data_IF_483523161075
#
_entry.id   IF_483523161075
#
_cell.length_a   1.000
_cell.length_b   1.000
_cell.length_c   1.000
_cell.angle_alpha   90.00
_cell.angle_beta   90.00
_cell.angle_gamma   90.00
#
_symmetry.space_group_name_H-M   'P 1'
#
loop_
_entity.id
_entity.type
_entity.pdbx_description
1 polymer ?
#
# COMPACT_ATOMS: atom_id res chain seq x y z
N UNK A 1 -62.65 10.29 40.02
CA UNK A 1 -61.51 9.07 40.06
C UNK A 1 -60.70 8.87 39.00
N UNK A 2 -60.27 9.11 38.08
CA UNK A 2 -58.46 9.28 38.04
C UNK A 2 -58.61 8.11 37.39
N UNK A 3 -57.57 8.01 35.81
CA UNK A 3 -56.61 8.41 35.36
C UNK A 3 -56.17 8.86 34.28
N UNK A 4 -56.23 10.40 33.70
CA UNK A 4 -55.52 10.40 32.37
C UNK A 4 -54.08 10.35 32.55
N UNK A 5 -53.08 9.41 31.28
CA UNK A 5 -51.93 9.17 31.32
C UNK A 5 -51.30 10.49 30.95
N UNK A 6 -50.56 10.95 32.26
CA UNK A 6 -49.33 12.03 32.26
C UNK A 6 -48.33 11.89 30.80
N UNK A 7 -48.58 12.84 30.55
CA UNK A 7 -47.46 13.54 29.16
C UNK A 7 -46.17 13.17 30.59
N UNK A 8 -45.34 12.87 29.72
CA UNK A 8 -44.10 12.52 30.27
C UNK A 8 -43.21 13.54 29.29
N UNK A 9 -42.63 14.51 30.13
CA UNK A 9 -42.00 16.06 29.09
C UNK A 9 -40.51 15.60 28.99
N UNK A 10 -40.13 14.49 29.37
CA UNK A 10 -38.26 14.21 29.19
C UNK A 10 -38.29 13.48 27.84
N UNK A 11 -39.39 13.29 26.80
CA UNK A 11 -39.08 12.50 25.71
C UNK A 11 -38.56 13.72 24.73
N UNK A 12 -37.42 14.36 24.72
CA UNK A 12 -37.20 15.34 24.01
C UNK A 12 -35.94 15.07 24.08
N UNK A 13 -34.86 14.83 22.92
CA UNK A 13 -33.34 15.15 22.77
C UNK A 13 -33.00 14.22 23.24
N UNK A 14 -32.80 12.47 22.32
CA UNK A 14 -31.30 12.36 21.83
C UNK A 14 -31.38 11.76 20.31
N UNK A 15 -32.42 11.82 19.86
CA UNK A 15 -32.17 11.78 18.27
C UNK A 15 -32.67 12.43 17.29
N UNK A 16 -32.52 13.84 17.97
CA UNK A 16 -32.34 14.95 17.08
C UNK A 16 -31.29 16.06 17.24
N UNK A 17 -30.07 15.64 18.28
CA UNK A 17 -29.22 16.18 18.65
C UNK A 17 -27.64 16.13 17.03
N UNK A 18 -27.82 14.70 16.49
CA UNK A 18 -26.59 14.23 15.67
C UNK A 18 -26.89 15.06 14.46
N UNK A 19 -28.19 14.97 13.86
CA UNK A 19 -28.39 15.85 12.51
C UNK A 19 -28.09 17.25 12.71
N UNK A 20 -28.68 17.91 13.50
CA UNK A 20 -28.62 19.73 13.90
C UNK A 20 -27.34 19.59 13.98
N UNK A 21 -26.40 19.00 14.90
CA UNK A 21 -24.79 19.37 14.76
C UNK A 21 -24.44 19.27 13.36
N UNK A 22 -24.82 18.21 13.19
CA UNK A 22 -24.08 17.89 11.66
C UNK A 22 -24.32 18.88 10.46
N UNK A 23 -25.79 19.25 10.47
CA UNK A 23 -25.90 20.56 9.80
C UNK A 23 -25.67 21.85 10.01
N UNK A 24 -25.18 22.36 11.80
CA UNK A 24 -24.61 23.40 11.78
C UNK A 24 -22.98 23.28 11.73
N UNK A 25 -22.32 22.26 11.66
CA UNK A 25 -21.40 22.42 10.98
C UNK A 25 -21.19 22.51 9.48
N UNK A 26 -21.90 21.59 8.30
CA UNK A 26 -21.85 21.95 7.05
C UNK A 26 -22.16 23.41 6.76
N UNK A 27 -22.98 23.68 7.54
CA UNK A 27 -22.98 25.71 7.19
C UNK A 27 -21.92 26.27 7.71
N UNK A 28 -21.49 25.91 8.91
CA UNK A 28 -20.11 26.54 9.02
C UNK A 28 -18.90 26.07 7.95
N UNK A 29 -19.14 24.88 7.05
CA UNK A 29 -18.01 24.55 6.18
C UNK A 29 -18.44 25.15 5.02
N UNK A 30 -19.11 25.43 4.71
CA UNK A 30 -19.71 26.39 3.67
C UNK A 30 -19.81 27.97 3.11
N UNK A 31 -19.87 28.79 4.83
CA UNK A 31 -19.62 29.92 4.98
C UNK A 31 -17.95 29.63 4.70
N UNK A 32 -16.95 29.03 5.17
CA UNK A 32 -15.78 29.08 5.02
C UNK A 32 -15.28 29.00 3.81
N UNK A 33 -15.47 27.91 2.97
CA UNK A 33 -15.47 27.65 1.42
C UNK A 33 -15.73 28.91 0.19
N UNK A 34 -16.86 29.28 0.86
CA UNK A 34 -17.72 30.24 0.23
C UNK A 34 -16.69 31.78 0.32
N UNK A 35 -16.08 32.25 1.52
CA UNK A 35 -15.59 33.24 1.36
C UNK A 35 -13.97 32.86 0.60
N UNK A 36 -13.48 32.33 0.03
CA UNK A 36 -12.27 31.54 -0.91
C UNK A 36 -12.80 32.51 -2.24
N UNK A 37 -11.26 33.07 -2.86
CA UNK A 37 -11.82 33.87 -3.98
C UNK A 37 -11.83 32.95 -4.85
N UNK A 38 -12.70 32.92 -6.16
CA UNK A 38 -12.95 31.94 -7.30
C UNK A 38 -11.77 31.77 -7.97
N UNK A 39 -10.48 33.00 -7.85
CA UNK A 39 -9.80 33.15 -8.47
C UNK A 39 -8.60 31.65 -8.10
N UNK A 40 -8.84 31.64 -6.65
CA UNK A 40 -7.69 30.29 -5.71
C UNK A 40 -8.58 29.35 -5.50
N UNK A 41 -9.77 28.76 -6.13
CA UNK A 41 -10.69 28.11 -5.79
C UNK A 41 -9.65 26.83 -6.44
N UNK A 42 -9.23 26.76 -7.62
CA UNK A 42 -8.78 25.39 -7.98
C UNK A 42 -7.32 25.00 -7.47
N UNK A 43 -6.60 25.99 -7.10
CA UNK A 43 -5.58 25.83 -5.91
C UNK A 43 -5.64 25.07 -4.75
N UNK A 44 -6.96 25.69 -4.16
CA UNK A 44 -7.51 25.24 -2.78
C UNK A 44 -7.83 24.10 -2.59
N UNK A 45 -8.51 23.79 -3.69
CA UNK A 45 -9.14 22.51 -3.99
C UNK A 45 -7.63 21.58 -3.95
N UNK A 46 -7.09 21.66 -4.38
CA UNK A 46 -5.87 21.13 -5.09
C UNK A 46 -4.96 20.32 -3.31
N UNK A 47 -5.22 21.73 -2.72
CA UNK A 47 -4.09 21.72 -1.47
C UNK A 47 -5.35 20.94 -0.65
N UNK A 48 -6.79 20.73 -0.41
CA UNK A 48 -7.21 19.96 0.15
C UNK A 48 -7.15 18.92 0.15
N UNK A 49 -7.23 17.85 -1.55
CA UNK A 49 -6.48 16.85 -1.81
C UNK A 49 -5.32 16.34 -1.27
N UNK A 50 -4.16 17.25 -1.50
CA UNK A 50 -3.01 16.87 -0.81
C UNK A 50 -3.11 16.70 0.75
N UNK A 51 -3.97 17.34 1.82
CA UNK A 51 -4.30 17.15 3.13
C UNK A 51 -5.35 15.97 3.42
N UNK A 52 -5.80 15.99 2.53
CA UNK A 52 -6.73 15.24 3.15
C UNK A 52 -6.51 13.28 2.77
N UNK A 53 -5.79 13.26 1.61
CA UNK A 53 -4.93 11.87 0.79
C UNK A 53 -3.78 11.70 0.95
N UNK A 54 -3.16 12.63 1.21
CA UNK A 54 -1.58 12.27 1.34
C UNK A 54 -1.23 10.89 1.94
N UNK A 55 -0.15 9.75 1.65
CA UNK A 55 -0.06 8.59 2.78
C UNK A 55 0.72 9.09 4.24
N UNK A 56 1.45 10.71 3.75
CA UNK A 56 2.81 10.61 4.78
C UNK A 56 1.84 11.75 5.49
N UNK A 57 2.02 12.55 6.86
CA UNK A 57 1.82 13.67 7.88
C UNK A 57 2.39 14.58 6.62
N UNK A 58 1.70 15.93 6.20
CA UNK A 58 2.70 16.58 5.44
C UNK A 58 3.57 17.46 6.22
N UNK A 59 5.03 17.43 5.84
CA UNK A 59 5.74 18.76 6.69
C UNK A 59 5.55 20.31 6.06
N UNK A 60 5.69 20.89 6.55
CA UNK A 60 5.75 22.43 5.85
C UNK A 60 6.61 22.75 4.87
N UNK A 61 7.81 22.24 5.00
CA UNK A 61 8.99 22.17 3.34
C UNK A 61 7.87 21.69 2.44
N UNK A 62 7.33 19.89 2.66
CA UNK A 62 6.83 19.14 1.62
C UNK A 62 5.56 19.86 1.36
N UNK A 63 4.52 20.82 1.91
CA UNK A 63 3.80 21.50 1.55
C UNK A 63 3.72 22.59 1.12
N UNK A 64 5.17 23.56 1.17
CA UNK A 64 5.36 24.29 0.74
C UNK A 64 5.90 24.02 -1.06
N UNK A 65 6.39 22.96 -0.95
CA UNK A 65 6.90 22.56 -2.30
C UNK A 65 5.61 22.46 -3.37
N UNK A 66 4.61 21.86 -2.74
CA UNK A 66 3.39 20.99 -3.19
C UNK A 66 2.56 22.76 -3.70
N UNK A 67 2.64 23.68 -2.76
CA UNK A 67 1.81 25.13 -2.94
C UNK A 67 2.68 25.62 -4.45
N UNK A 68 4.04 25.39 -4.11
CA UNK A 68 5.17 26.21 -5.45
C UNK A 68 4.69 25.16 -6.94
N UNK A 69 4.26 24.43 -6.71
CA UNK A 69 4.31 22.96 -7.95
C UNK A 69 3.29 23.80 -8.72
N UNK A 70 3.73 24.42 -10.28
CA UNK A 70 2.92 24.71 -10.74
C UNK A 70 2.61 23.36 -11.99
N UNK A 71 1.22 23.08 -11.77
CA UNK A 71 0.79 22.09 -12.62
C UNK A 71 0.22 23.28 -13.98
N UNK A 72 1.48 23.09 -14.83
CA UNK A 72 1.13 24.15 -16.13
C UNK A 72 0.98 23.69 -17.12
N UNK A 73 0.10 22.43 -17.50
CA UNK A 73 -0.81 21.29 -18.34
C UNK A 73 -2.16 21.13 -18.03
N UNK A 74 -3.05 21.93 -17.56
CA UNK A 74 -4.39 22.44 -17.26
C UNK A 74 -4.87 23.40 -18.25
N UNK A 75 -5.19 23.44 -19.67
CA UNK A 75 -5.79 24.59 -20.19
C UNK A 75 -6.70 25.34 -19.89
N UNK A 76 -7.02 25.17 -19.01
CA UNK A 76 -7.98 26.25 -18.17
C UNK A 76 -7.36 26.93 -17.05
N UNK A 77 -6.19 27.21 -16.79
CA UNK A 77 -6.16 27.86 -15.18
C UNK A 77 -5.84 29.37 -16.23
N UNK A 78 -6.14 30.05 -15.53
CA UNK A 78 -6.25 31.86 -15.44
C UNK A 78 -4.74 32.03 -15.21
N UNK A 79 -4.26 33.21 -16.26
CA UNK A 79 -2.74 33.69 -15.53
C UNK A 79 -2.92 34.56 -14.17
N UNK A 80 -3.83 35.05 -13.69
CA UNK A 80 -4.02 35.43 -12.41
C UNK A 80 -3.58 34.57 -11.38
N UNK A 81 -4.22 33.05 -11.33
CA UNK A 81 -3.72 31.99 -10.91
C UNK A 81 -2.37 31.57 -10.75
N UNK A 82 -1.91 31.84 -11.86
CA UNK A 82 -0.56 31.05 -11.85
C UNK A 82 0.55 31.88 -11.59
N UNK A 83 0.22 33.36 -10.84
CA UNK A 83 0.86 34.42 -10.05
C UNK A 83 0.38 34.34 -9.22
N UNK A 84 -0.31 33.81 -7.98
CA UNK A 84 -0.89 33.76 -6.85
C UNK A 84 0.44 33.27 -5.76
N UNK A 85 0.67 33.54 -4.94
CA UNK A 85 1.76 32.83 -3.85
C UNK A 85 1.55 31.83 -3.18
N UNK A 86 2.29 31.06 -2.55
CA UNK A 86 1.88 30.08 -1.88
C UNK A 86 1.62 30.76 -0.42
N UNK A 87 1.68 32.03 0.47
CA UNK A 87 0.81 32.51 1.11
C UNK A 87 -0.48 32.90 1.02
N UNK A 88 -0.87 33.46 -0.18
CA UNK A 88 -2.50 33.51 -0.54
C UNK A 88 -3.45 32.55 -0.80
N UNK A 89 -2.80 31.29 -1.02
CA UNK A 89 -3.20 29.95 -1.14
C UNK A 89 -3.67 29.37 0.51
N UNK A 90 -2.76 29.95 1.40
CA UNK A 90 -2.78 29.39 2.84
C UNK A 90 -3.91 30.73 3.82
N UNK A 91 -4.15 31.59 3.17
CA UNK A 91 -5.18 32.29 3.38
C UNK A 91 -6.21 32.03 3.63
N UNK A 92 -6.31 31.46 2.05
CA UNK A 92 -7.83 30.64 1.65
C UNK A 92 -7.92 29.47 2.44
N UNK A 93 -6.74 28.60 2.71
CA UNK A 93 -6.87 27.48 3.94
C UNK A 93 -7.49 27.95 5.08
N UNK A 94 -7.46 28.92 5.34
CA UNK A 94 -7.64 29.60 7.07
C UNK A 94 -8.93 29.02 7.34
N UNK A 95 -9.24 28.92 8.71
CA UNK A 95 -10.42 27.43 9.09
C UNK A 95 -10.30 26.41 9.09
N UNK A 96 -9.68 25.67 7.80
CA UNK A 96 -9.65 24.62 8.06
C UNK A 96 -8.77 23.57 7.84
N UNK A 97 -7.57 24.35 7.95
CA UNK A 97 -6.18 23.86 8.28
C UNK A 97 -5.68 24.12 9.83
N UNK A 98 -4.90 23.09 10.21
CA UNK A 98 -3.91 23.43 11.46
C UNK A 98 -2.55 22.84 10.73
N UNK A 99 -1.89 24.20 11.63
CA UNK A 99 -0.23 24.44 11.28
C UNK A 99 0.68 24.26 12.46
N UNK A 100 1.43 23.38 12.76
CA UNK A 100 2.54 23.87 14.15
C UNK A 100 3.64 23.92 13.62
N UNK A 101 4.75 23.65 14.45
CA UNK A 101 6.30 23.93 14.20
C UNK A 101 6.56 23.48 12.84
N UNK A 102 5.94 22.08 13.07
CA UNK A 102 6.74 20.87 11.47
C UNK A 102 5.77 20.40 10.84
N UNK A 103 4.31 20.66 10.73
CA UNK A 103 3.47 19.62 9.83
C UNK A 103 2.12 20.33 9.50
N UNK A 104 1.37 20.38 8.78
CA UNK A 104 0.08 20.59 8.10
C UNK A 104 -1.02 19.79 8.22
N UNK A 105 -2.08 19.78 8.24
CA UNK A 105 -3.12 19.31 8.02
C UNK A 105 -4.55 19.72 8.22
N UNK A 106 -5.64 19.31 8.01
CA UNK A 106 -7.02 19.26 8.09
C UNK A 106 -6.65 19.59 9.70
N UNK A 107 -7.83 20.62 9.69
CA UNK A 107 -8.57 21.10 11.20
C UNK A 107 -8.77 20.20 12.07
N UNK A 108 -9.98 19.17 11.39
CA UNK A 108 -11.13 18.27 11.69
C UNK A 108 -10.94 17.49 10.82
N UNK A 109 -10.84 15.85 11.01
CA UNK A 109 -11.11 14.87 10.38
C UNK A 109 -12.96 15.28 9.77
N UNK A 110 -13.50 16.03 10.12
CA UNK A 110 -14.93 16.13 9.60
C UNK A 110 -14.74 16.50 8.34
N UNK A 111 -14.03 17.44 7.93
CA UNK A 111 -14.05 18.17 6.98
C UNK A 111 -13.15 17.30 6.22
N UNK A 112 -12.70 16.61 5.65
CA UNK A 112 -12.10 15.34 4.73
C UNK A 112 -14.05 14.63 4.34
N UNK A 113 -14.67 14.33 5.19
CA UNK A 113 -15.56 13.57 5.20
C UNK A 113 -16.98 14.50 4.74
N UNK A 114 -17.08 16.00 4.88
CA UNK A 114 -17.79 17.01 4.29
C UNK A 114 -17.54 17.21 2.91
N UNK A 115 -16.37 16.98 2.54
CA UNK A 115 -15.23 17.79 1.28
C UNK A 115 -15.71 16.05 0.05
N UNK A 116 -15.96 15.07 0.76
CA UNK A 116 -15.85 13.70 0.10
C UNK A 116 -17.75 13.47 -0.09
N UNK A 117 -18.57 13.83 0.28
CA UNK A 117 -19.30 13.28 0.88
C UNK A 117 -20.56 14.16 -0.01
N UNK A 118 -21.70 13.29 -0.08
CA UNK A 118 -23.37 14.03 -1.11
C UNK A 118 -22.98 15.55 -0.51
N UNK A 119 -23.17 15.90 0.78
CA UNK A 119 -23.80 17.14 1.82
C UNK A 119 -23.00 18.30 0.92
N UNK A 120 -21.96 18.22 0.37
CA UNK A 120 -21.31 19.06 -0.43
C UNK A 120 -21.70 19.48 -1.74
N UNK A 121 -21.62 18.39 -1.97
CA UNK A 121 -22.18 17.87 -3.93
C UNK A 121 -23.12 18.78 -4.16
N UNK A 122 -24.11 18.76 -3.22
CA UNK A 122 -25.42 19.56 -4.67
C UNK A 122 -25.72 20.61 -2.64
N UNK A 123 -25.05 20.92 -2.23
CA UNK A 123 -24.68 22.16 -1.66
C UNK A 123 -24.37 23.26 -2.07
N UNK A 124 -24.08 24.78 -1.15
CA UNK A 124 -23.55 25.83 -2.14
C UNK A 124 -22.29 25.56 -2.13
N UNK A 125 -21.43 25.14 -1.49
CA UNK A 125 -19.94 25.23 -1.90
C UNK A 125 -19.56 23.57 -2.57
N UNK A 126 -20.73 23.36 -3.70
CA UNK A 126 -20.36 22.32 -4.59
C UNK A 126 -19.30 22.56 -5.29
N UNK A 127 -18.69 23.04 -5.66
CA UNK A 127 -17.65 23.52 -6.59
C UNK A 127 -16.05 23.45 -5.49
N UNK A 128 -16.10 23.16 -4.47
CA UNK A 128 -15.16 22.14 -3.88
C UNK A 128 -15.24 20.93 -3.01
N UNK A 129 -16.36 20.13 -3.94
CA UNK A 129 -16.76 18.97 -3.09
C UNK A 129 -15.22 18.17 -4.52
N UNK A 130 -15.19 16.94 -3.94
CA UNK A 130 -14.21 15.87 -4.88
C UNK A 130 -14.38 14.05 -4.24
N UNK A 131 -14.27 13.95 -4.88
CA UNK A 131 -14.15 12.11 -4.59
C UNK A 131 -12.61 11.90 -4.03
N UNK A 132 -12.40 11.03 -3.69
CA UNK A 132 -11.40 10.34 -2.94
C UNK A 132 -10.67 9.41 -4.07
N UNK A 133 -11.40 9.38 -5.40
CA UNK A 133 -10.61 8.67 -6.86
C UNK A 133 -10.09 9.74 -7.34
N UNK A 134 -10.65 11.17 -7.74
CA UNK A 134 -10.36 12.89 -8.38
C UNK A 134 -8.74 12.98 -7.10
N UNK A 135 -8.89 12.72 -5.61
CA UNK A 135 -7.69 12.44 -5.10
C UNK A 135 -6.78 12.45 -5.15
N UNK A 136 -6.95 11.08 -5.05
CA UNK A 136 -5.77 9.80 -5.40
C UNK A 136 -5.24 10.05 -6.88
N UNK A 137 -6.34 10.27 -7.72
CA UNK A 137 -5.56 10.36 -9.31
C UNK A 137 -5.37 11.75 -9.80
N UNK A 138 -5.44 13.30 -8.86
CA UNK A 138 -4.68 13.84 -9.00
C UNK A 138 -3.51 14.01 -8.41
N UNK A 139 -2.86 13.43 -7.16
CA UNK A 139 -1.93 13.21 -6.61
C UNK A 139 -1.11 12.41 -7.37
N UNK A 140 -1.43 11.34 -7.97
CA UNK A 140 -0.64 10.79 -8.45
C UNK A 140 0.00 11.34 -9.64
N UNK A 141 -1.00 12.09 -10.60
CA UNK A 141 -0.47 12.66 -11.75
C UNK A 141 0.48 13.92 -11.24
N UNK A 142 0.11 14.75 -10.44
CA UNK A 142 1.02 15.87 -10.07
C UNK A 142 2.16 14.96 -9.05
N UNK A 143 2.18 14.43 -8.95
CA UNK A 143 3.83 13.22 -8.25
C UNK A 143 4.50 13.08 -9.76
N UNK A 144 3.82 12.49 -10.33
CA UNK A 144 4.62 11.38 -12.07
C UNK A 144 4.83 12.35 -12.58
N UNK A 145 4.45 14.02 -13.16
CA UNK A 145 5.30 14.60 -13.54
C UNK A 145 6.18 15.34 -12.55
N UNK A 146 6.14 15.90 -11.22
CA UNK A 146 7.67 16.12 -10.92
C UNK A 146 8.29 15.26 -10.67
N UNK A 147 7.94 13.96 -10.85
CA UNK A 147 8.86 12.97 -10.87
C UNK A 147 9.64 12.58 -11.82
N UNK A 148 9.02 12.82 -12.64
CA UNK A 148 9.58 12.55 -14.17
C UNK A 148 10.35 14.08 -14.69
N UNK A 149 10.05 15.63 -14.32
CA UNK A 149 11.09 16.32 -14.13
C UNK A 149 12.31 16.53 -13.48
N UNK A 150 12.25 15.80 -12.60
CA UNK A 150 13.47 15.75 -11.72
C UNK A 150 14.44 14.59 -11.81
N UNK A 151 13.93 13.77 -12.65
CA UNK A 151 14.58 12.22 -13.34
C UNK A 151 14.48 12.37 -14.68
N UNK A 152 15.20 13.85 -15.39
CA UNK A 152 14.91 13.14 -16.82
C UNK A 152 15.98 12.76 -17.66
N UNK A 153 15.65 11.80 -18.85
CA UNK A 153 16.25 11.07 -19.49
C UNK A 153 18.01 11.82 -19.48
N UNK A 154 19.25 10.67 -18.86
CA UNK A 154 20.13 11.05 -19.29
C UNK A 154 20.98 12.35 -18.11
N UNK A 155 20.50 12.83 -17.08
CA UNK A 155 21.56 13.62 -16.31
C UNK A 155 21.59 12.39 -14.76
N UNK A 156 22.77 12.07 -14.45
CA UNK A 156 23.12 11.62 -13.54
C UNK A 156 23.45 12.44 -12.59
N UNK A 157 23.37 13.50 -12.11
CA UNK A 157 23.80 14.56 -11.28
C UNK A 157 23.55 14.20 -9.60
N UNK A 158 24.02 13.33 -8.98
CA UNK A 158 24.22 13.27 -7.15
C UNK A 158 24.35 14.55 -6.63
N UNK A 159 23.42 15.98 -7.11
CA UNK A 159 23.29 16.87 -6.15
C UNK A 159 22.95 16.78 -4.67
N UNK A 160 23.82 16.26 -3.44
CA UNK A 160 23.43 15.67 -2.97
C UNK A 160 23.13 17.10 -1.59
N UNK A 161 23.23 18.07 -2.05
CA UNK A 161 22.34 19.24 -1.32
C UNK A 161 21.05 19.66 -1.37
N UNK A 162 20.23 19.22 -0.63
CA UNK A 162 18.78 19.58 -0.38
C UNK A 162 18.27 19.06 -1.67
N UNK A 163 17.64 17.36 -1.14
CA UNK A 163 16.75 16.38 -1.83
C UNK A 163 15.50 17.47 -1.33
N UNK A 164 14.72 17.87 -2.70
CA UNK A 164 13.41 18.06 -2.36
C UNK A 164 12.56 17.25 -1.81
N UNK A 165 11.66 17.77 -0.78
CA UNK A 165 10.82 17.19 0.09
C UNK A 165 9.22 16.25 -1.07
N UNK A 166 8.89 17.23 -2.05
CA UNK A 166 8.25 16.51 -3.14
C UNK A 166 9.15 15.41 -3.99
N UNK A 167 9.92 15.71 -4.16
CA UNK A 167 10.61 14.58 -4.76
C UNK A 167 10.89 13.62 -4.59
N UNK A 168 10.52 13.31 -3.32
CA UNK A 168 11.35 12.13 -2.16
C UNK A 168 9.91 11.68 -1.85
N UNK A 169 9.27 12.13 -2.07
CA UNK A 169 7.26 11.76 -1.99
C UNK A 169 6.36 11.66 -3.26
N UNK A 170 6.89 12.29 -4.17
CA UNK A 170 6.41 11.80 -5.46
C UNK A 170 7.10 10.07 -5.70
N UNK A 171 8.37 10.08 -5.93
CA UNK A 171 9.17 8.45 -6.50
C UNK A 171 8.23 7.51 -5.55
N UNK A 172 8.17 7.77 -4.16
CA UNK A 172 7.53 6.75 -3.12
C UNK A 172 5.99 6.47 -3.16
N UNK A 173 5.49 7.63 -3.36
CA UNK A 173 3.74 7.17 -3.27
C UNK A 173 3.05 7.65 -4.58
N UNK A 174 3.63 7.63 -5.63
CA UNK A 174 2.71 7.71 -6.81
C UNK A 174 2.35 6.71 -7.19
N UNK A 175 3.20 5.23 -7.20
CA UNK A 175 2.27 3.99 -7.13
C UNK A 175 0.95 3.90 -6.58
N UNK A 176 1.17 4.09 -4.68
CA UNK A 176 0.40 4.03 -4.28
C UNK A 176 -0.81 4.49 -4.07
N UNK A 177 -0.95 5.58 -4.59
CA UNK A 177 -2.11 6.53 -5.12
C UNK A 177 -2.89 5.84 -6.57
N UNK A 178 -2.04 5.56 -7.25
CA UNK A 178 -3.01 5.05 -8.34
C UNK A 178 -3.69 3.41 -8.47
N UNK A 179 -2.52 2.53 -6.81
CA UNK A 179 -3.38 1.65 -6.62
C UNK A 179 -4.74 1.82 -5.52
N UNK A 180 -4.67 2.95 -5.35
CA UNK A 180 -6.26 3.45 -4.58
C UNK A 180 -7.55 3.43 -5.64
N UNK A 181 -6.93 3.60 -6.83
CA UNK A 181 -7.84 3.85 -7.67
C UNK A 181 -8.30 2.35 -9.21
N UNK A 182 -9.61 1.99 -9.29
CA UNK A 182 -9.24 1.10 -10.60
C UNK A 182 -9.17 1.67 -11.40
N UNK A 183 -8.21 0.10 -12.27
CA UNK A 183 -6.96 0.63 -13.40
C UNK A 183 -7.96 1.53 -14.78
N UNK A 184 -9.55 1.00 -14.83
CA UNK A 184 -10.12 1.19 -15.45
C UNK A 184 -11.08 2.78 -15.60
N UNK A 185 -10.31 3.79 -14.56
CA UNK A 185 -10.74 4.72 -14.14
C UNK A 185 -9.36 5.93 -14.57
N UNK A 186 -8.02 4.89 -14.35
CA UNK A 186 -7.09 6.06 -14.95
C UNK A 186 -6.84 6.84 -16.56
N UNK A 187 -7.29 8.25 -16.58
CA UNK A 187 -7.19 8.54 -18.11
C UNK A 187 -5.84 8.23 -18.40
N UNK A 188 -5.51 8.87 -19.70
CA UNK A 188 -4.92 8.13 -20.87
C UNK A 188 -3.69 8.31 -20.36
N UNK A 189 -3.63 10.23 -20.33
CA UNK A 189 -2.06 10.83 -20.06
C UNK A 189 -1.66 10.21 -18.28
N UNK A 190 -2.06 10.08 -17.43
CA UNK A 190 -1.60 8.73 -16.52
C UNK A 190 -0.91 8.41 -16.51
N UNK A 191 -1.81 7.19 -17.46
CA UNK A 191 -1.39 5.67 -17.77
C UNK A 191 -0.13 5.67 -18.26
N UNK A 192 0.49 6.80 -19.64
CA UNK A 192 1.17 6.90 -20.14
C UNK A 192 1.89 7.54 -19.18
N UNK A 193 2.16 8.69 -18.27
CA UNK A 193 3.07 8.90 -17.09
C UNK A 193 3.79 8.08 -16.12
N UNK A 194 2.93 7.06 -16.06
CA UNK A 194 3.18 6.06 -15.28
C UNK A 194 4.15 4.67 -16.18
N UNK A 195 3.97 4.72 -16.99
CA UNK A 195 4.45 3.69 -18.18
C UNK A 195 5.96 4.48 -18.22
N UNK A 196 6.16 5.83 -18.94
CA UNK A 196 7.64 6.34 -18.73
C UNK A 196 7.98 6.40 -17.73
N UNK A 197 7.41 6.51 -16.27
CA UNK A 197 8.34 6.33 -15.09
C UNK A 197 8.78 4.92 -14.93
N UNK A 198 8.01 4.22 -15.21
CA UNK A 198 8.36 2.35 -14.69
C UNK A 198 8.65 2.15 -15.99
N UNK A 199 9.58 3.05 -17.12
CA UNK A 199 10.49 2.33 -18.48
C UNK A 199 12.01 1.67 -17.67
N UNK A 200 11.66 0.69 -18.56
CA UNK A 200 12.76 -0.03 -18.34
C UNK A 200 14.93 0.94 -18.35
N UNK A 201 15.50 0.56 -17.10
CA UNK A 201 16.61 1.59 -16.96
C UNK A 201 16.74 2.81 -17.08
N UNK A 202 15.16 3.38 -17.03
CA UNK A 202 15.38 4.80 -16.88
C UNK A 202 15.56 5.27 -15.27
N UNK A 203 16.34 6.91 -15.91
CA UNK A 203 16.50 7.21 -14.61
C UNK A 203 15.03 7.32 -13.26
N UNK A 204 13.95 7.56 -14.15
CA UNK A 204 12.68 7.70 -13.34
C UNK A 204 12.84 5.95 -12.07
N UNK A 205 13.00 4.95 -13.00
CA UNK A 205 13.14 3.95 -12.65
C UNK A 205 14.12 3.71 -10.68
N UNK A 206 15.35 3.97 -11.51
CA UNK A 206 16.76 3.82 -10.65
C UNK A 206 16.28 5.18 -9.64
N UNK A 207 15.52 6.02 -9.57
CA UNK A 207 15.13 6.79 -8.83
C UNK A 207 14.40 6.16 -7.50
N UNK A 208 13.33 5.21 -7.63
CA UNK A 208 12.42 4.73 -6.99
C UNK A 208 12.69 3.19 -6.59
N UNK A 209 14.25 2.43 -6.93
CA UNK A 209 14.55 1.42 -6.57
C UNK A 209 15.82 1.15 -5.87
N UNK A 210 15.95 0.73 -4.77
CA UNK A 210 17.36 0.71 -3.69
C UNK A 210 17.75 -0.94 -3.96
N UNK A 211 17.36 -1.28 -5.05
CA UNK A 211 17.88 -2.28 -5.27
C UNK A 211 18.59 -2.50 -6.83
N UNK A 212 19.78 -3.56 -6.99
CA UNK A 212 20.05 -4.02 -8.55
C UNK A 212 18.95 -4.24 -9.43
N UNK A 213 17.73 -4.77 -9.34
CA UNK A 213 17.22 -5.16 -10.06
C UNK A 213 16.38 -4.20 -10.98
N UNK A 214 16.88 -3.90 -12.10
CA UNK A 214 16.32 -2.73 -12.90
C UNK A 214 15.21 -3.14 -13.71
N UNK A 215 14.49 -3.77 -13.00
CA UNK A 215 13.09 -4.61 -13.77
C UNK A 215 11.81 -3.71 -13.05
N UNK A 216 10.95 -3.28 -13.91
CA UNK A 216 9.87 -2.49 -13.43
C UNK A 216 8.65 -3.00 -13.06
N UNK A 217 8.66 -4.91 -13.66
CA UNK A 217 7.80 -5.78 -13.45
C UNK A 217 7.99 -5.88 -11.63
N UNK A 218 9.37 -6.79 -11.24
CA UNK A 218 9.91 -6.84 -10.45
C UNK A 218 10.11 -6.22 -8.98
N UNK A 219 9.95 -4.92 -9.47
CA UNK A 219 9.64 -3.11 -8.62
C UNK A 219 8.11 -3.47 -8.07
N UNK A 220 7.27 -3.21 -9.12
CA UNK A 220 5.54 -3.50 -9.37
C UNK A 220 5.29 -4.73 -8.25
N UNK A 221 5.39 -6.06 -8.58
CA UNK A 221 5.28 -6.89 -7.99
C UNK A 221 6.16 -7.20 -6.30
N UNK A 222 7.19 -6.58 -6.22
CA UNK A 222 7.50 -6.57 -4.72
C UNK A 222 6.72 -5.39 -3.98
N UNK A 223 6.23 -4.49 -4.87
CA UNK A 223 5.53 -3.06 -3.74
C UNK A 223 4.11 -3.68 -3.58
N UNK A 224 4.20 -4.38 -4.35
CA UNK A 224 2.30 -5.29 -4.37
C UNK A 224 1.29 -4.59 -5.13
N UNK A 225 1.73 -3.70 -6.07
CA UNK A 225 1.03 -2.20 -6.72
C UNK A 225 0.19 -3.49 -8.12
N UNK A 226 -0.57 -4.04 -7.91
CA UNK A 226 -1.23 -5.11 -8.68
C UNK A 226 -1.79 -4.50 -10.20
N UNK A 227 -2.35 -3.74 -10.33
CA UNK A 227 -3.07 -3.12 -11.29
C UNK A 227 -1.67 -2.08 -12.18
N UNK A 228 -0.32 -1.90 -11.41
CA UNK A 228 0.51 -1.21 -12.19
C UNK A 228 1.43 -2.74 -12.86
N UNK A 229 1.41 -3.71 -11.54
CA UNK A 229 1.99 -5.08 -12.46
C UNK A 229 1.22 -5.32 -13.69
N UNK A 230 -0.01 -5.52 -13.47
CA UNK A 230 -1.19 -5.98 -14.65
C UNK A 230 -0.90 -4.85 -15.70
N UNK A 231 -0.39 -3.87 -15.68
CA UNK A 231 -0.62 -3.07 -16.95
C UNK A 231 1.04 -3.56 -17.57
N UNK A 232 1.52 -3.64 -16.76
CA UNK A 232 3.24 -4.18 -17.47
C UNK A 232 3.17 -4.83 -18.49
N UNK A 233 2.09 -6.58 -17.81
CA UNK A 233 2.64 -7.63 -18.56
C UNK A 233 1.18 -8.56 -19.59
N UNK A 234 -0.30 -7.21 -19.32
CA UNK A 234 -1.25 -7.28 -20.07
C UNK A 234 -0.96 -6.64 -21.92
N UNK A 235 -1.01 -7.19 -22.87
CA UNK A 235 -0.99 -6.67 -24.31
C UNK A 235 -1.77 -5.05 -24.66
N UNK A 236 -1.25 -4.61 -25.41
CA UNK A 236 -1.47 -3.22 -25.69
C UNK A 236 0.01 -2.43 -26.21
N UNK A 237 -0.72 -1.46 -26.50
CA UNK A 237 -0.01 -0.73 -26.94
C UNK A 237 0.85 -0.06 -26.05
N UNK A 238 1.38 -0.44 -24.95
CA UNK A 238 2.22 -0.26 -24.12
C UNK A 238 3.39 -1.36 -23.80
N UNK A 239 3.16 -2.60 -24.51
CA UNK A 239 3.52 -3.59 -24.54
C UNK A 239 5.45 -3.35 -23.99
N UNK A 240 5.93 -4.06 -23.35
CA UNK A 240 7.54 -4.01 -22.94
C UNK A 240 8.26 -4.94 -23.57
N UNK A 241 8.42 -4.93 -24.86
CA UNK A 241 8.39 -6.16 -25.85
C UNK A 241 9.76 -6.75 -25.59
N UNK A 242 9.69 -6.50 -23.88
CA UNK A 242 11.07 -7.76 -23.90
C UNK A 242 10.42 -8.52 -21.98
N UNK A 243 9.13 -8.57 -21.63
CA UNK A 243 8.94 -9.50 -20.58
C UNK A 243 8.85 -10.87 -20.91
N UNK A 244 10.04 -11.70 -20.47
CA UNK A 244 10.54 -13.10 -20.38
C UNK A 244 9.47 -14.08 -19.50
N UNK A 245 9.76 -14.96 -20.12
CA UNK A 245 9.13 -15.72 -18.44
C UNK A 245 9.56 -16.12 -17.30
N UNK A 246 11.10 -15.87 -17.47
CA UNK A 246 12.18 -15.59 -15.94
C UNK A 246 11.65 -14.04 -15.56
N UNK A 247 11.00 -13.30 -16.33
CA UNK A 247 10.70 -12.02 -15.25
C UNK A 247 9.73 -12.55 -14.69
N UNK A 248 8.60 -12.85 -15.42
CA UNK A 248 7.63 -12.95 -14.59
C UNK A 248 7.53 -14.27 -13.42
N UNK A 249 8.61 -15.23 -13.47
CA UNK A 249 9.04 -15.93 -12.66
C UNK A 249 9.49 -15.32 -11.25
N UNK A 250 10.82 -14.67 -11.88
CA UNK A 250 11.07 -13.83 -10.47
C UNK A 250 10.13 -12.66 -9.84
N UNK A 251 9.25 -11.82 -10.19
CA UNK A 251 8.19 -11.17 -10.20
C UNK A 251 7.10 -11.86 -8.98
N UNK A 252 6.98 -13.11 -9.36
CA UNK A 252 6.31 -13.98 -8.53
C UNK A 252 7.40 -14.11 -6.98
N UNK A 253 8.34 -14.57 -7.47
CA UNK A 253 9.21 -14.63 -6.10
C UNK A 253 9.03 -13.41 -5.52
N UNK A 254 9.08 -12.58 -6.11
CA UNK A 254 9.19 -11.59 -5.23
C UNK A 254 7.97 -10.87 -4.48
N UNK A 255 6.77 -10.82 -5.23
CA UNK A 255 5.32 -10.49 -4.65
C UNK A 255 4.98 -11.67 -3.78
N UNK A 256 6.05 -12.60 -3.33
CA UNK A 256 5.55 -14.18 -2.47
C UNK A 256 6.48 -13.42 -1.39
N UNK A 257 7.68 -13.03 -1.76
CA UNK A 257 8.81 -13.22 -0.30
C UNK A 257 8.07 -11.73 0.50
N UNK A 258 7.33 -10.57 -0.62
CA UNK A 258 6.76 -9.41 -0.01
C UNK A 258 4.97 -9.52 0.54
N UNK A 259 4.99 -10.86 0.25
CA UNK A 259 3.45 -11.28 0.77
C UNK A 259 2.32 -10.59 0.37
N UNK A 260 2.25 -10.31 -1.03
CA UNK A 260 1.39 -9.59 -1.93
C UNK A 260 0.58 -10.27 -2.03
N UNK A 261 -0.33 -10.92 -1.50
CA UNK A 261 -1.39 -11.75 -2.47
C UNK A 261 -1.98 -11.71 -3.27
N UNK A 262 -2.29 -10.31 -3.83
CA UNK A 262 -3.79 -10.06 -5.08
C UNK A 262 -2.47 -10.56 -6.11
N UNK A 263 -1.27 -10.00 -5.97
CA UNK A 263 -0.18 -9.71 -6.97
C UNK A 263 0.21 -11.28 -7.21
N UNK A 264 0.76 -12.43 -6.14
CA UNK A 264 0.39 -13.83 -6.43
C UNK A 264 -0.35 -14.16 -7.24
N UNK A 265 -1.55 -14.04 -6.97
CA UNK A 265 -2.69 -14.67 -8.23
C UNK A 265 -2.53 -13.67 -9.42
N UNK A 266 -2.54 -12.48 -9.45
CA UNK A 266 -2.21 -12.57 -10.77
C UNK A 266 -0.99 -13.05 -11.97
N UNK A 267 -0.34 -12.95 -10.91
CA UNK A 267 0.87 -13.54 -11.56
C UNK A 267 0.78 -15.10 -11.67
N UNK A 268 0.42 -15.77 -10.87
CA UNK A 268 0.38 -17.32 -10.98
C UNK A 268 -0.88 -17.44 -12.38
N UNK A 269 -1.93 -16.40 -12.34
CA UNK A 269 -2.71 -16.53 -13.79
C UNK A 269 -2.27 -15.94 -14.92
N UNK A 270 -1.03 -15.38 -14.68
CA UNK A 270 -0.77 -15.02 -16.20
C UNK A 270 0.14 -16.20 -16.26
N UNK A 271 0.69 -17.22 -16.12
CA UNK A 271 1.65 -18.37 -16.46
C UNK A 271 3.27 -18.08 -15.54
N UNK A 272 2.81 -17.42 -14.91
CA UNK A 272 4.68 -17.48 -13.74
C UNK A 272 4.92 -18.93 -13.57
N UNK A 273 5.87 -19.40 -13.12
CA UNK A 273 6.08 -20.86 -13.25
C UNK A 273 6.41 -21.09 -11.18
N UNK A 274 5.46 -21.85 -10.85
CA UNK A 274 5.73 -21.71 -9.66
C UNK A 274 6.90 -22.73 -9.00
N UNK A 275 7.31 -23.90 -9.61
CA UNK A 275 8.68 -24.76 -10.08
C UNK A 275 9.85 -23.97 -10.38
N UNK A 276 10.69 -23.49 -10.13
CA UNK A 276 11.61 -22.83 -10.64
C UNK A 276 12.72 -24.24 -10.66
N UNK A 277 13.14 -24.79 -11.57
CA UNK A 277 13.62 -26.07 -11.77
C UNK A 277 15.29 -25.63 -11.22
N UNK A 278 15.95 -24.60 -11.04
CA UNK A 278 17.07 -24.36 -10.48
C UNK A 278 17.51 -23.60 -9.09
N UNK A 279 18.39 -24.45 -8.70
CA UNK A 279 18.67 -23.62 -7.02
C UNK A 279 17.33 -24.27 -5.68
N UNK A 280 17.28 -25.33 -5.67
CA UNK A 280 17.50 -25.77 -3.86
C UNK A 280 16.76 -25.43 -2.91
N UNK A 281 16.47 -23.64 -2.71
CA UNK A 281 15.79 -22.62 -1.75
C UNK A 281 15.38 -21.44 -2.46
N UNK A 282 14.75 -21.47 -3.86
CA UNK A 282 14.37 -20.24 -4.06
C UNK A 282 13.06 -20.32 -5.19
N UNK A 283 11.96 -21.23 -4.52
CA UNK A 283 10.67 -20.56 -5.17
C UNK A 283 9.67 -20.03 -4.22
N UNK A 284 8.49 -19.77 -4.76
CA UNK A 284 7.31 -18.57 -4.29
C UNK A 284 6.92 -19.02 -3.09
N UNK A 285 7.02 -20.69 -2.60
CA UNK A 285 6.22 -21.07 -1.54
C UNK A 285 7.07 -20.90 -0.17
N UNK A 286 8.61 -20.91 -0.37
CA UNK A 286 9.58 -21.12 0.67
C UNK A 286 9.98 -19.97 0.77
N UNK A 287 9.91 -18.39 -0.21
CA UNK A 287 9.83 -17.67 -0.65
C UNK A 287 8.96 -16.71 1.21
N UNK A 288 7.90 -17.13 0.33
CA UNK A 288 6.92 -16.50 1.21
C UNK A 288 6.77 -16.84 3.04
N UNK A 289 7.17 -18.46 3.07
CA UNK A 289 6.75 -19.37 4.36
C UNK A 289 8.77 -18.16 5.63
N UNK A 290 9.16 -17.76 4.36
CA UNK A 290 10.28 -17.08 5.30
C UNK A 290 9.95 -16.12 5.68
N UNK A 291 9.08 -15.61 4.39
CA UNK A 291 8.36 -13.86 5.09
C UNK A 291 7.42 -13.99 6.49
N UNK A 292 6.73 -15.32 6.54
CA UNK A 292 5.89 -15.29 7.69
C UNK A 292 4.25 -15.30 6.73
N UNK A 293 4.88 -14.96 5.55
CA UNK A 293 2.84 -14.55 4.35
C UNK A 293 1.92 -15.55 4.32
N UNK A 294 1.40 -16.08 5.65
CA UNK A 294 0.40 -17.20 5.54
C UNK A 294 -0.72 -16.81 4.61
N UNK A 295 -1.03 -16.15 4.60
CA UNK A 295 -1.96 -15.94 3.31
C UNK A 295 -1.66 -16.46 1.76
N UNK A 296 -0.18 -16.32 1.25
CA UNK A 296 0.21 -16.38 0.24
C UNK A 296 0.61 -18.11 0.36
N UNK A 297 1.42 -18.41 1.40
CA UNK A 297 1.55 -19.75 1.40
C UNK A 297 -0.21 -20.42 1.15
N UNK A 298 -1.29 -20.30 2.04
CA UNK A 298 -2.05 -20.98 2.14
C UNK A 298 -2.67 -21.00 0.57
N UNK A 299 -2.82 -19.74 -0.23
CA UNK A 299 -2.94 -19.99 -1.72
C UNK A 299 -2.31 -20.98 -2.41
N UNK A 300 -1.08 -21.12 -1.82
CA UNK A 300 0.00 -22.50 -2.37
C UNK A 300 -0.43 -23.33 -2.22
N UNK A 301 -0.49 -24.07 -0.98
CA UNK A 301 -1.07 -24.89 -0.71
C UNK A 301 -2.58 -25.63 -0.31
N UNK A 302 -3.38 -24.71 -0.29
CA UNK A 302 -4.55 -25.26 -0.36
C UNK A 302 -5.12 -25.50 -1.58
N UNK A 303 -4.14 -24.74 -2.70
CA UNK A 303 -4.87 -25.11 -4.25
C UNK A 303 -4.62 -25.97 -4.89
N UNK A 304 -5.22 -27.13 -5.12
CA UNK A 304 -4.93 -28.56 -5.97
C UNK A 304 -3.95 -28.24 -6.97
N UNK A 305 -4.11 -27.84 -7.92
CA UNK A 305 -3.29 -27.49 -9.30
C UNK A 305 -1.88 -27.29 -8.57
N UNK A 306 -1.73 -26.03 -7.50
CA UNK A 306 -0.37 -25.24 -7.39
C UNK A 306 0.33 -25.97 -6.22
N UNK A 307 -0.90 -27.22 -5.44
CA UNK A 307 0.04 -27.87 -4.61
C UNK A 307 0.59 -29.19 -5.05
N UNK A 308 -0.14 -29.79 -6.79
CA UNK A 308 0.64 -30.70 -7.40
C UNK A 308 1.93 -30.36 -7.98
N UNK A 309 2.15 -28.94 -8.50
CA UNK A 309 3.50 -28.59 -9.02
C UNK A 309 4.52 -28.26 -7.75
N UNK A 310 3.95 -28.19 -6.76
CA UNK A 310 4.93 -28.13 -5.50
C UNK A 310 4.92 -29.12 -4.71
N UNK A 311 4.89 -30.38 -5.18
CA UNK A 311 4.67 -31.60 -4.54
C UNK A 311 5.86 -32.58 -3.86
N UNK A 312 7.00 -31.95 -4.47
CA UNK A 312 8.10 -32.32 -4.05
C UNK A 312 8.88 -32.36 -2.70
N UNK A 313 8.60 -33.76 -2.07
CA UNK A 313 9.16 -33.73 -0.70
C UNK A 313 10.11 -32.58 -0.34
N UNK A 314 10.87 -33.04 -1.04
CA UNK A 314 12.05 -31.54 -0.35
C UNK A 314 11.69 -30.28 -0.82
N UNK A 315 10.69 -29.31 -1.58
CA UNK A 315 9.80 -28.33 -1.27
C UNK A 315 9.14 -28.33 -0.33
N UNK A 316 8.23 -29.53 0.27
CA UNK A 316 7.55 -28.86 1.84
C UNK A 316 8.41 -28.85 2.74
N UNK A 317 9.52 -29.69 2.90
CA UNK A 317 10.63 -29.56 4.18
C UNK A 317 11.45 -28.63 4.08
N UNK A 318 11.79 -28.09 2.97
CA UNK A 318 12.19 -26.78 2.86
C UNK A 318 11.37 -25.34 3.32
N UNK A 319 10.29 -25.46 3.03
CA UNK A 319 9.07 -24.75 3.58
C UNK A 319 8.84 -24.29 4.96
N UNK A 320 8.69 -25.60 5.34
CA UNK A 320 8.23 -25.73 6.80
C UNK A 320 9.53 -25.51 7.77
N UNK A 321 10.78 -25.50 6.98
CA UNK A 321 12.30 -25.52 7.68
C UNK A 321 12.52 -24.18 7.25
N UNK A 322 12.23 -23.37 6.71
CA UNK A 322 12.17 -22.14 6.53
C UNK A 322 11.26 -21.09 7.53
N UNK A 323 10.10 -21.42 7.73
CA UNK A 323 9.05 -21.40 8.76
C UNK A 323 9.50 -21.45 9.98
N UNK A 324 10.05 -21.94 10.23
CA UNK A 324 10.89 -22.77 11.88
C UNK A 324 12.01 -22.05 11.87
N UNK A 325 12.94 -21.44 11.24
CA UNK A 325 14.24 -20.87 10.61
C UNK A 325 13.88 -19.27 11.35
N UNK A 326 12.76 -18.52 10.79
CA UNK A 326 12.10 -16.93 10.88
C UNK A 326 10.64 -17.52 12.09
N UNK A 327 10.86 -18.51 13.16
CA UNK A 327 9.45 -18.72 13.98
C UNK A 327 8.19 -18.29 13.78
N UNK A 328 8.07 -18.66 12.91
CA UNK A 328 6.28 -18.51 12.43
C UNK A 328 5.74 -19.49 12.28
N UNK A 329 5.28 -20.04 14.17
CA UNK A 329 4.75 -21.22 14.18
C UNK A 329 3.45 -21.35 14.02
N UNK A 330 2.30 -20.26 13.50
CA UNK A 330 0.98 -20.52 12.75
C UNK A 330 1.58 -21.04 11.42
N UNK A 331 2.30 -20.66 10.62
CA UNK A 331 2.65 -21.25 9.38
C UNK A 331 3.25 -22.47 9.72
N UNK A 332 3.96 -23.03 10.58
CA UNK A 332 4.12 -24.39 10.53
C UNK A 332 3.40 -25.11 10.81
N UNK A 333 2.55 -24.84 11.75
CA UNK A 333 1.04 -25.72 12.19
C UNK A 333 0.24 -25.45 10.73
N UNK A 334 0.14 -25.15 10.23
CA UNK A 334 -0.81 -24.62 8.54
C UNK A 334 -0.17 -25.31 7.75
N UNK A 335 1.55 -25.56 7.73
CA UNK A 335 1.90 -26.61 6.71
C UNK A 335 2.06 -28.14 7.48
N UNK A 336 1.75 -28.34 8.36
CA UNK A 336 1.90 -29.83 9.23
C UNK A 336 0.77 -30.42 8.68
N UNK A 337 -0.47 -29.21 9.05
CA UNK A 337 -1.65 -29.66 8.86
C UNK A 337 -2.39 -30.38 7.55
N UNK A 338 -1.53 -29.47 6.70
CA UNK A 338 -1.62 -29.75 5.16
C UNK A 338 -0.61 -31.03 4.38
N UNK A 339 -0.41 -32.08 5.62
CA UNK A 339 0.68 -33.27 5.46
C UNK A 339 2.24 -33.12 5.04
N UNK A 340 2.75 -31.73 5.75
CA UNK A 340 4.17 -31.35 5.52
C UNK A 340 4.47 -32.34 6.60
N UNK A 341 5.76 -33.44 6.11
CA UNK A 341 6.46 -33.84 7.48
C UNK A 341 7.58 -32.86 7.50
N UNK A 342 7.87 -33.07 9.07
CA UNK A 342 8.80 -32.28 9.59
C UNK A 342 10.13 -33.46 9.88
N UNK A 343 11.42 -32.11 10.38
CA UNK A 343 12.12 -33.12 10.30
C UNK A 343 12.83 -33.29 11.57
N UNK A 344 14.51 -33.66 12.04
CA UNK A 344 15.13 -32.97 13.60
C UNK A 344 15.67 -31.29 13.15
N UNK A 345 15.57 -31.13 11.83
CA UNK A 345 16.43 -29.41 12.06
C UNK A 345 14.75 -28.47 11.94
N UNK A 346 13.58 -29.12 11.64
CA UNK A 346 12.75 -28.10 11.62
C UNK A 346 12.44 -28.06 13.68
N UNK A 347 12.85 -28.94 14.56
CA UNK A 347 12.49 -29.15 15.74
C UNK A 347 13.57 -28.38 16.47
N UNK A 348 14.73 -28.68 16.01
CA UNK A 348 15.94 -27.60 16.32
C UNK A 348 15.70 -26.59 16.15
N UNK A 349 15.60 -25.68 15.06
CA UNK A 349 15.02 -24.11 15.03
C UNK A 349 13.54 -24.07 15.46
N UNK A 350 12.91 -24.57 15.75
CA UNK A 350 11.41 -23.98 16.82
C UNK A 350 11.87 -24.46 18.25
N UNK A 351 12.96 -24.86 18.58
CA UNK A 351 13.70 -24.93 20.48
C UNK A 351 14.50 -23.73 20.09
N UNK A 352 15.58 -23.92 18.79
CA UNK A 352 16.49 -22.41 19.20
C UNK A 352 15.66 -20.88 19.23
N UNK A 353 14.17 -20.79 18.64
CA UNK A 353 13.60 -19.36 18.50
C UNK A 353 13.69 -18.87 19.86
N UNK A 354 13.95 -17.23 19.58
CA UNK A 354 14.06 -16.03 20.39
C UNK A 354 12.35 -15.74 20.88
N UNK A 355 11.45 -16.85 20.59
CA UNK A 355 9.83 -16.65 21.34
C UNK A 355 10.08 -17.29 22.91
N UNK A 356 8.89 -16.56 23.23
CA UNK A 356 8.83 -17.31 24.87
C UNK A 356 8.76 -18.53 24.92
N UNK A 357 8.69 -18.84 25.79
CA UNK A 357 9.16 -20.57 26.33
C UNK A 357 7.52 -21.33 26.60
N UNK A 358 6.64 -20.95 26.15
CA UNK A 358 5.42 -21.00 26.47
C UNK A 358 4.68 -21.62 24.98
N UNK A 359 5.14 -20.98 23.98
CA UNK A 359 5.01 -20.62 22.38
C UNK A 359 5.95 -21.70 22.12
N UNK A 360 7.39 -21.84 22.28
CA UNK A 360 8.14 -23.06 22.09
C UNK A 360 7.50 -24.17 22.49
N UNK A 361 6.79 -24.40 23.22
CA UNK A 361 6.59 -25.49 24.42
C UNK A 361 5.69 -26.36 23.30
N UNK A 362 4.57 -24.81 23.10
CA UNK A 362 3.13 -25.78 22.35
C UNK A 362 3.45 -26.14 20.87
N UNK A 363 4.34 -25.45 20.36
CA UNK A 363 4.67 -25.50 19.21
C UNK A 363 5.27 -26.82 18.98
N UNK A 364 6.20 -27.16 19.94
CA UNK A 364 6.71 -28.93 19.42
C UNK A 364 6.17 -29.78 20.31
N UNK A 365 5.20 -29.41 21.34
CA UNK A 365 4.03 -30.70 21.41
C UNK A 365 3.31 -30.74 19.81
N UNK A 366 2.82 -29.65 19.61
CA UNK A 366 2.02 -29.72 18.34
C UNK A 366 2.42 -30.67 17.62
N UNK A 367 4.01 -30.55 17.39
CA UNK A 367 5.07 -30.78 16.07
C UNK A 367 5.03 -32.65 16.31
N UNK A 368 5.47 -33.03 17.29
CA UNK A 368 5.57 -34.42 18.15
C UNK A 368 4.40 -34.84 18.56
N UNK A 369 3.33 -34.74 18.14
CA UNK A 369 2.10 -34.87 18.09
C UNK A 369 1.73 -35.33 16.76
N UNK A 370 1.80 -34.60 15.87
CA UNK A 370 2.09 -35.34 14.27
C UNK A 370 3.20 -35.94 13.57
N UNK A 371 3.91 -35.93 14.36
CA UNK A 371 5.50 -36.62 13.81
C UNK A 371 5.72 -37.81 14.60
N UNK A 372 4.99 -39.15 14.51
CA UNK A 372 5.46 -40.56 15.60
C UNK A 372 6.76 -40.77 15.36
N UNK A 373 7.56 -40.94 13.61
CA UNK A 373 8.46 -41.31 13.56
C UNK A 373 9.75 -40.44 14.25
N UNK A 374 9.33 -39.01 14.40
CA UNK A 374 10.49 -38.73 15.09
C UNK A 374 10.96 -38.81 16.38
N UNK A 375 10.14 -40.09 17.18
CA UNK A 375 9.82 -39.64 18.71
C UNK A 375 11.22 -40.42 19.27
N UNK A 376 12.56 -41.12 18.74
CA UNK A 376 13.35 -41.51 19.37
C UNK A 376 14.42 -40.60 19.36
N UNK A 377 15.12 -39.83 18.65
CA UNK A 377 16.22 -38.68 18.53
C UNK A 377 15.52 -37.60 19.19
N UNK A 378 13.92 -36.71 19.03
CA UNK A 378 13.54 -35.66 19.84
C UNK A 378 13.51 -36.12 21.12
N UNK A 379 13.69 -37.01 21.66
CA UNK A 379 14.27 -36.75 23.01
C UNK A 379 15.19 -36.60 23.40
N UNK A 380 16.73 -36.17 22.48
CA UNK A 380 17.45 -35.88 22.72
C UNK A 380 17.89 -33.83 22.87
N UNK A 381 16.91 -33.64 21.83
CA UNK A 381 16.34 -31.92 22.12
C UNK A 381 15.47 -31.66 23.30
N UNK A 382 14.95 -32.87 24.13
CA UNK A 382 14.16 -32.19 25.24
C UNK A 382 15.20 -32.41 26.63
N UNK A 383 16.43 -32.94 26.29
CA UNK A 383 17.53 -33.01 26.96
C UNK A 383 18.46 -31.65 27.16
N UNK A 384 18.79 -31.20 25.86
CA UNK A 384 19.12 -30.00 25.92
C UNK A 384 18.49 -29.02 26.86
N UNK A 385 17.22 -28.10 26.47
CA UNK A 385 16.24 -27.95 26.82
C UNK A 385 16.36 -27.32 28.41
N UNK A 386 16.42 -28.48 29.15
CA UNK A 386 16.77 -28.45 30.36
C UNK A 386 18.16 -28.65 31.02
N UNK A 387 18.86 -27.90 31.32
CA UNK A 387 20.40 -27.31 31.38
C UNK A 387 20.73 -28.67 32.87
N UNK A 388 20.55 -30.45 32.28
CA UNK A 388 21.06 -31.18 32.96
C UNK A 388 21.87 -31.79 32.23
#
# INVERSE_FOLDING_TARGET
>A
MTETPADNPNDITIERAPEELSSSLDTTFDETLLKIDKYLQSRVISSLKWLAFSFDRLTIDLFTEILAQHTDKSAHLDEAEKLSSPHTVLEGLYGLIVVDEHHVWLAEPSIKEYLTSSRIRHGPASAFSFTEMEAHLYIAHSSLIHHLECNPPNTYEKDEQNVSKLKVYAARNWPLHLEMVPRSSWPLEIAQAANLALAMRSPSLFSMIDSLTENPLIYTAYLGATQLTEMLISEGLDRHEYITQGDLDVALLNASSAGKLETVRLLVDKGAGVDLENATRRNPLTQAALGGHIAVVRYFVENEVLTAALDGTDVRKWTVNAAAAESHFDLIELLVHNGTEVDEYTLEKVAGSSRDEASILECLQFLLGNSPDITKKGAICKAAFRGN
#
